data_IF_006369233958
#
_entry.id   IF_006369233958
#
_cell.length_a   1.000
_cell.length_b   1.000
_cell.length_c   1.000
_cell.angle_alpha   90.00
_cell.angle_beta   90.00
_cell.angle_gamma   90.00
#
_symmetry.space_group_name_H-M   'P 1'
#
loop_
_entity.id
_entity.type
_entity.pdbx_description
1 polymer ?
#
# COMPACT_ATOMS: atom_id res chain seq x y z
N UNK A 1 -18.32 -46.66 32.12
CA UNK A 1 -18.40 -45.37 32.01
C UNK A 1 -18.82 -45.16 30.74
N UNK A 2 -19.71 -44.49 29.82
CA UNK A 2 -20.25 -44.40 28.38
C UNK A 2 -18.86 -43.07 27.60
N UNK A 3 -18.46 -43.60 26.54
CA UNK A 3 -17.51 -42.53 26.27
C UNK A 3 -18.27 -41.61 25.00
N UNK A 4 -18.82 -40.49 24.86
CA UNK A 4 -19.73 -40.11 24.11
C UNK A 4 -18.59 -39.35 23.09
N UNK A 5 -18.73 -39.38 21.60
CA UNK A 5 -18.38 -39.17 20.37
C UNK A 5 -19.00 -38.71 19.47
N UNK A 6 -19.07 -36.99 19.42
CA UNK A 6 -19.62 -36.95 18.73
C UNK A 6 -18.60 -36.33 17.22
N UNK A 7 -18.99 -36.02 15.69
CA UNK A 7 -18.30 -35.45 14.57
C UNK A 7 -19.46 -34.06 14.43
N UNK A 8 -18.08 -33.16 14.52
CA UNK A 8 -18.27 -31.59 14.01
C UNK A 8 -17.85 -31.90 12.77
N UNK A 9 -19.06 -30.96 11.74
CA UNK A 9 -18.48 -30.75 10.16
C UNK A 9 -19.01 -29.66 10.05
N UNK A 10 -18.10 -28.85 9.36
CA UNK A 10 -18.24 -27.77 8.87
C UNK A 10 -17.77 -27.50 6.78
N UNK A 11 -18.66 -26.60 6.90
CA UNK A 11 -18.67 -26.49 5.20
C UNK A 11 -17.32 -25.59 4.64
N UNK A 12 -16.04 -26.31 4.42
CA UNK A 12 -14.99 -26.24 4.37
C UNK A 12 -14.90 -25.20 3.30
N UNK A 13 -15.28 -25.23 2.28
CA UNK A 13 -15.57 -24.37 0.85
C UNK A 13 -16.31 -22.94 1.44
N UNK A 14 -17.65 -22.59 2.07
CA UNK A 14 -17.71 -21.59 2.52
C UNK A 14 -16.84 -20.79 3.54
N UNK A 15 -16.47 -21.44 4.46
CA UNK A 15 -15.43 -21.19 5.37
C UNK A 15 -14.56 -20.31 4.73
N UNK A 16 -13.80 -20.71 3.64
CA UNK A 16 -12.32 -20.31 3.16
C UNK A 16 -12.92 -19.31 2.14
N UNK A 17 -14.02 -19.06 1.77
CA UNK A 17 -14.89 -18.02 0.96
C UNK A 17 -15.22 -16.79 1.77
N UNK A 18 -15.54 -17.08 3.08
CA UNK A 18 -15.77 -15.92 3.91
C UNK A 18 -14.22 -15.06 4.75
N UNK A 19 -13.24 -16.75 4.25
CA UNK A 19 -12.39 -15.73 5.15
C UNK A 19 -11.35 -14.90 3.94
N UNK A 20 -11.68 -15.40 2.56
CA UNK A 20 -10.96 -14.84 1.46
C UNK A 20 -12.03 -13.21 1.12
N UNK A 21 -12.81 -13.08 1.59
CA UNK A 21 -14.13 -11.67 1.43
C UNK A 21 -13.68 -11.22 2.33
N UNK A 22 -13.52 -11.57 3.96
CA UNK A 22 -13.15 -10.72 4.99
C UNK A 22 -11.55 -10.28 4.93
N UNK A 23 -10.22 -10.91 4.28
CA UNK A 23 -9.16 -10.35 4.30
C UNK A 23 -8.91 -9.33 2.61
N UNK A 24 -9.72 -9.57 1.78
CA UNK A 24 -9.33 -8.47 0.56
C UNK A 24 -10.10 -7.43 1.31
N UNK A 25 -11.56 -7.05 2.85
CA UNK A 25 -12.00 -5.85 3.00
C UNK A 25 -10.86 -5.61 3.66
N UNK A 26 -9.99 -6.15 5.03
CA UNK A 26 -9.18 -6.11 6.02
C UNK A 26 -8.06 -5.25 5.15
N UNK A 27 -7.65 -5.75 4.03
CA UNK A 27 -6.59 -5.32 3.03
C UNK A 27 -6.76 -3.75 2.62
N UNK A 28 -7.96 -3.68 2.03
CA UNK A 28 -8.59 -2.33 1.66
C UNK A 28 -8.40 -1.45 3.15
N UNK A 29 -8.90 -1.44 4.09
CA UNK A 29 -8.65 -0.64 5.02
C UNK A 29 -7.58 -0.33 5.75
N UNK A 30 -6.49 -1.38 5.50
CA UNK A 30 -5.03 -0.81 6.15
C UNK A 30 -4.58 -0.69 4.61
N UNK A 31 -4.55 -0.65 3.53
CA UNK A 31 -4.31 -0.15 2.10
C UNK A 31 -4.81 1.07 1.93
N UNK A 32 -6.08 1.58 2.19
CA UNK A 32 -6.34 3.07 2.32
C UNK A 32 -5.13 3.77 3.10
N UNK A 33 -5.21 3.45 4.38
CA UNK A 33 -4.40 4.06 5.41
C UNK A 33 -2.69 4.27 4.95
N UNK A 34 -2.04 2.94 4.42
CA UNK A 34 -1.13 3.14 4.13
C UNK A 34 -0.58 3.87 2.52
N UNK A 35 -1.84 3.72 2.15
CA UNK A 35 -2.08 5.04 1.16
C UNK A 35 -1.56 6.28 1.15
N UNK A 36 -2.14 6.97 2.29
CA UNK A 36 -2.86 7.95 2.89
C UNK A 36 -0.63 8.34 3.87
N UNK A 37 -0.23 7.54 4.51
CA UNK A 37 0.81 7.50 4.97
C UNK A 37 1.94 7.72 4.19
N UNK A 38 1.77 6.50 3.62
CA UNK A 38 3.15 7.30 1.73
C UNK A 38 2.75 8.31 1.20
N UNK A 39 2.10 8.47 1.25
CA UNK A 39 1.57 10.12 0.43
C UNK A 39 2.23 11.43 1.26
N UNK A 40 2.55 11.15 2.65
CA UNK A 40 3.28 12.28 3.68
C UNK A 40 4.52 12.15 3.15
N UNK A 41 4.93 11.43 2.51
CA UNK A 41 6.51 11.29 2.09
C UNK A 41 6.46 11.54 1.03
N UNK A 42 5.85 11.68 0.01
CA UNK A 42 5.56 11.94 -1.46
C UNK A 42 6.75 13.22 -2.26
N UNK A 43 7.38 13.31 -2.45
CA UNK A 43 8.36 14.60 -2.85
C UNK A 43 6.84 15.62 -3.27
N UNK A 44 7.38 16.72 -2.73
CA UNK A 44 6.26 17.78 -3.30
C UNK A 44 6.72 18.31 -4.63
N UNK A 45 5.72 17.74 -5.53
CA UNK A 45 5.62 18.56 -7.19
C UNK A 45 4.77 19.66 -7.31
N UNK A 46 4.25 20.33 -8.46
CA UNK A 46 2.70 20.81 -8.88
C UNK A 46 1.43 19.55 -8.14
N UNK A 47 2.09 19.14 -7.12
CA UNK A 47 0.75 17.87 -6.98
C UNK A 47 0.14 17.08 -7.51
N UNK A 48 0.76 16.83 -8.58
CA UNK A 48 0.32 15.85 -9.52
C UNK A 48 0.51 14.50 -9.35
N UNK A 49 1.78 14.59 -8.76
CA UNK A 49 2.34 12.99 -8.22
C UNK A 49 1.34 12.31 -7.23
N UNK A 50 1.80 13.09 -5.93
CA UNK A 50 0.78 13.15 -4.47
C UNK A 50 -0.30 12.51 -4.99
N UNK A 51 -1.42 13.81 -6.17
CA UNK A 51 -3.20 13.11 -6.28
C UNK A 51 -3.23 12.17 -7.37
N UNK A 52 -1.86 11.51 -7.74
CA UNK A 52 -1.79 10.65 -8.59
C UNK A 52 -1.83 8.89 -7.85
N UNK A 53 -1.28 9.61 -6.55
CA UNK A 53 -1.12 7.88 -5.76
C UNK A 53 -2.55 8.20 -5.34
N UNK A 54 -3.95 8.65 -4.93
CA UNK A 54 -4.67 8.66 -4.82
C UNK A 54 -5.70 8.17 -6.15
N UNK A 55 -5.44 8.97 -6.81
CA UNK A 55 -6.24 7.89 -8.49
C UNK A 55 -5.52 7.01 -8.91
N UNK A 56 -4.47 6.19 -8.98
CA UNK A 56 -4.19 5.16 -9.56
C UNK A 56 -3.93 3.83 -8.56
N UNK A 57 -4.14 3.87 -7.37
CA UNK A 57 -4.20 3.15 -6.31
C UNK A 57 -5.51 2.04 -6.58
N UNK A 58 -5.08 1.23 -5.98
CA UNK A 58 -6.34 0.07 -6.26
C UNK A 58 -7.64 0.56 -4.78
N UNK A 59 -9.34 1.06 -5.64
CA UNK A 59 -9.73 1.30 -4.55
C UNK A 59 -10.54 0.09 -3.41
N UNK A 60 -9.81 -1.31 -3.99
CA UNK A 60 -10.10 -2.13 -2.86
C UNK A 60 -9.47 -3.54 -3.32
N UNK A 61 -8.78 -4.16 -2.48
CA UNK A 61 -7.99 -5.11 -2.42
C UNK A 61 -9.04 -6.60 -3.37
N UNK A 62 -8.29 -7.17 -4.26
CA UNK A 62 -9.31 -8.34 -4.84
C UNK A 62 -8.01 -9.51 -4.61
N UNK A 63 -8.26 -10.59 -4.61
CA UNK A 63 -7.61 -11.84 -4.34
C UNK A 63 -6.29 -11.78 -3.16
N UNK A 64 -6.33 -11.24 -2.20
CA UNK A 64 -5.47 -10.63 -1.05
C UNK A 64 -4.10 -9.43 -1.58
N UNK A 65 -4.65 -8.66 -2.65
CA UNK A 65 -3.69 -7.67 -3.34
C UNK A 65 -4.13 -6.33 -3.27
N UNK A 66 -3.73 -5.41 -2.36
CA UNK A 66 -4.01 -4.07 -2.63
C UNK A 66 -2.87 -3.16 -3.36
N UNK A 67 -3.09 -2.41 -4.32
CA UNK A 67 -1.62 -1.96 -4.86
C UNK A 67 -1.56 -0.54 -4.82
N UNK A 68 -0.47 0.02 -4.05
CA UNK A 68 -0.13 1.14 -4.66
C UNK A 68 0.46 1.53 -5.38
N UNK A 69 -0.23 2.44 -6.18
CA UNK A 69 0.86 2.88 -7.46
C UNK A 69 0.35 4.60 -7.58
N UNK A 70 1.89 5.46 -8.00
CA UNK A 70 2.03 6.75 -8.48
C UNK A 70 2.43 7.11 -9.81
N UNK A 71 1.69 7.76 -10.58
CA UNK A 71 1.92 7.86 -11.88
C UNK A 71 3.01 8.68 -11.98
N UNK A 72 3.52 8.24 -13.57
CA UNK A 72 4.46 9.06 -14.47
C UNK A 72 5.67 8.43 -14.52
N UNK A 73 6.36 9.00 -15.91
CA UNK A 73 8.06 8.81 -15.67
C UNK A 73 8.97 9.35 -14.41
N UNK A 74 8.00 10.52 -14.16
CA UNK A 74 8.68 11.57 -13.15
C UNK A 74 8.94 10.63 -11.94
N UNK A 75 7.70 9.59 -11.37
CA UNK A 75 7.43 8.89 -10.16
C UNK A 75 8.68 7.79 -10.31
N UNK A 76 9.21 7.92 -11.79
CA UNK A 76 10.75 6.58 -11.59
C UNK A 76 12.31 7.48 -11.03
N UNK A 77 12.32 8.22 -11.29
CA UNK A 77 13.56 9.11 -11.07
C UNK A 77 13.30 10.03 -9.82
N UNK A 78 12.23 10.17 -9.31
CA UNK A 78 11.83 10.47 -7.78
C UNK A 78 11.87 9.67 -6.98
N UNK A 79 10.99 8.16 -7.24
CA UNK A 79 11.35 7.02 -6.45
C UNK A 79 13.23 6.59 -6.15
N UNK A 80 14.07 7.01 -7.15
CA UNK A 80 15.51 6.64 -6.71
C UNK A 80 16.51 8.42 -6.22
N UNK A 81 15.59 9.76 -6.24
CA UNK A 81 16.37 10.61 -6.10
C UNK A 81 17.21 11.13 -6.70
N UNK A 82 16.98 10.59 -7.63
CA UNK A 82 17.99 10.82 -9.28
C UNK A 82 17.80 12.10 -9.97
N UNK A 83 18.75 13.54 -10.10
CA UNK A 83 18.70 14.61 -11.27
C UNK A 83 18.21 13.73 -12.29
N UNK A 84 17.16 14.20 -12.90
CA UNK A 84 16.92 14.32 -14.23
C UNK A 84 17.55 15.65 -15.39
N UNK A 85 18.50 15.27 -16.26
CA UNK A 85 18.94 15.67 -17.12
C UNK A 85 18.43 15.92 -18.71
N UNK A 86 19.17 16.82 -19.60
CA UNK A 86 18.16 16.58 -21.40
C UNK A 86 17.10 17.00 -21.15
N UNK A 87 16.16 16.85 -22.10
CA UNK A 87 15.21 17.64 -22.87
C UNK A 87 13.61 16.45 -22.84
N UNK A 88 12.71 16.94 -23.03
CA UNK A 88 11.29 15.63 -23.18
C UNK A 88 11.70 14.44 -24.11
N UNK A 89 12.31 14.64 -25.09
CA UNK A 89 12.78 13.57 -26.12
C UNK A 89 13.90 12.82 -25.87
N UNK A 90 14.97 13.23 -24.97
CA UNK A 90 16.12 12.57 -24.64
C UNK A 90 16.64 12.63 -23.08
N UNK A 91 16.53 11.95 -22.34
CA UNK A 91 16.72 12.10 -20.58
C UNK A 91 17.43 11.61 -20.19
N UNK A 92 18.11 11.61 -18.98
CA UNK A 92 19.69 10.72 -18.39
C UNK A 92 19.02 11.10 -17.01
N UNK A 93 19.65 9.99 -16.08
CA UNK A 93 19.29 10.15 -14.65
C UNK A 93 20.95 10.01 -14.17
N UNK A 94 20.81 10.89 -13.00
CA UNK A 94 22.33 10.62 -11.96
C UNK A 94 23.39 10.87 -12.61
N UNK A 95 24.13 11.52 -12.25
CA UNK A 95 25.05 10.83 -10.81
C UNK A 95 24.42 11.52 -9.28
N UNK A 96 24.08 12.56 -9.44
CA UNK A 96 23.25 13.71 -8.98
C UNK A 96 22.14 13.87 -8.37
N UNK A 97 22.27 13.90 -6.74
CA UNK A 97 20.76 13.58 -5.80
C UNK A 97 19.81 14.89 -6.16
N UNK A 98 18.53 14.36 -6.28
CA UNK A 98 17.46 15.84 -6.30
C UNK A 98 17.80 16.46 -4.55
N UNK A 99 17.60 17.36 -4.18
CA UNK A 99 17.17 17.82 -2.62
C UNK A 99 15.79 18.08 -2.79
N UNK A 100 14.87 17.50 -1.94
CA UNK A 100 13.74 17.40 -1.69
C UNK A 100 13.78 18.67 -0.67
N UNK A 101 12.53 19.62 -1.21
CA UNK A 101 12.41 21.04 -1.07
C UNK A 101 11.39 20.47 0.90
N UNK A 102 10.79 19.51 0.48
CA UNK A 102 9.87 19.20 1.76
C UNK A 102 10.68 18.22 2.66
N UNK A 103 10.84 18.64 3.87
CA UNK A 103 11.35 17.96 5.24
C UNK A 103 10.75 16.63 5.13
N UNK A 104 9.72 16.68 4.70
CA UNK A 104 9.41 15.07 4.77
C UNK A 104 9.28 14.13 3.82
N UNK A 105 10.25 14.50 2.40
CA UNK A 105 10.12 13.87 1.31
C UNK A 105 11.12 13.06 1.58
N UNK A 106 10.44 11.71 0.79
CA UNK A 106 12.07 10.69 1.10
C UNK A 106 12.24 10.00 -0.97
N UNK A 107 13.36 9.56 -0.91
CA UNK A 107 13.12 8.53 -2.02
C UNK A 107 12.54 6.99 -1.32
N UNK A 108 12.16 6.41 -2.25
CA UNK A 108 11.37 4.88 -2.11
C UNK A 108 10.23 5.20 -1.01
N UNK A 109 9.50 6.19 -0.98
CA UNK A 109 8.62 6.79 -0.43
C UNK A 109 7.78 6.22 0.64
N UNK A 110 7.34 4.92 -0.27
CA UNK A 110 6.33 3.82 0.54
C UNK A 110 7.17 2.65 1.12
N UNK A 111 8.23 2.37 0.79
CA UNK A 111 9.39 1.86 1.30
C UNK A 111 9.70 2.23 3.12
N UNK A 112 9.79 3.63 2.86
CA UNK A 112 10.19 4.47 4.43
C UNK A 112 9.29 4.83 5.09
N UNK A 113 7.73 4.93 3.95
CA UNK A 113 6.54 5.00 5.31
C UNK A 113 6.15 3.46 5.82
N UNK A 114 6.49 2.33 5.18
CA UNK A 114 6.37 1.08 5.85
C UNK A 114 7.52 0.93 6.45
N UNK A 115 8.54 1.29 6.79
CA UNK A 115 9.47 1.29 8.04
C UNK A 115 8.68 1.95 9.36
N UNK A 116 7.89 3.11 8.81
CA UNK A 116 7.62 3.85 10.10
C UNK A 116 6.72 3.39 10.63
N UNK A 117 5.44 2.97 9.31
CA UNK A 117 4.31 2.78 9.80
C UNK A 117 3.79 1.21 10.07
N UNK A 118 4.65 0.43 9.58
CA UNK A 118 4.45 -1.23 9.26
C UNK A 118 3.91 -1.88 9.97
N UNK A 119 4.14 -1.53 11.46
CA UNK A 119 3.58 -2.09 12.86
C UNK A 119 1.97 -1.92 12.64
N UNK A 120 1.98 0.01 12.60
CA UNK A 120 0.25 0.35 12.81
C UNK A 120 -0.81 -0.06 11.39
N UNK A 121 -0.41 -0.88 10.60
CA UNK A 121 -0.65 -1.63 9.22
C UNK A 121 -1.11 -2.67 9.45
N UNK A 122 -0.63 -3.29 10.19
CA UNK A 122 -0.83 -4.95 10.75
C UNK A 122 -1.38 -4.88 11.85
N UNK A 123 -1.75 -4.08 12.91
CA UNK A 123 -2.51 -3.50 13.58
C UNK A 123 -4.30 -3.42 13.30
N UNK A 124 -4.29 -2.22 12.57
CA UNK A 124 -5.14 -2.01 11.39
C UNK A 124 -5.95 -3.05 10.79
N UNK A 125 -4.95 -3.70 9.92
CA UNK A 125 -5.39 -5.17 8.95
C UNK A 125 -5.78 -6.38 10.13
N UNK A 126 -5.18 -6.25 11.39
CA UNK A 126 -5.87 -7.63 12.35
C UNK A 126 -7.04 -7.11 12.71
N UNK A 127 -7.24 -6.14 13.10
CA UNK A 127 -8.81 -5.30 13.75
C UNK A 127 -9.47 -5.10 13.02
N UNK A 128 -9.70 -4.98 11.28
CA UNK A 128 -10.64 -5.18 10.83
C UNK A 128 -10.96 -6.30 10.58
N UNK A 129 -10.08 -7.65 9.84
CA UNK A 129 -10.24 -8.82 9.52
C UNK A 129 -10.78 -9.61 11.19
N UNK A 130 -10.74 -9.14 12.43
CA UNK A 130 -11.34 -9.71 13.39
C UNK A 130 -13.00 -9.22 13.01
N UNK A 131 -13.04 -8.22 12.85
CA UNK A 131 -14.37 -7.27 12.73
C UNK A 131 -15.65 -7.60 11.82
N UNK A 132 -14.43 -8.29 10.52
CA UNK A 132 -15.40 -8.44 9.55
C UNK A 132 -15.75 -10.60 9.78
N UNK A 133 -14.75 -10.95 10.92
CA UNK A 133 -15.38 -12.14 10.68
C UNK A 133 -16.49 -13.00 11.70
N UNK A 134 -16.53 -11.79 12.54
CA UNK A 134 -17.61 -11.45 13.23
C UNK A 134 -19.07 -11.97 12.50
#
# INVERSE_FOLDING_TARGET
MAKIKTRVTFDRAATIARIKAASNDALTDMGDQALMDASKHVPKDQGALENSGLSLSDEKAVEGIYTLRWNTPYARYLWHGDVMYGNPNSRTYGPEKISFTSALAHEEWAKYAKEIYGEEWKAVYQAALKEKMR
#
